data_IF_359399328712
#
_entry.id   IF_359399328712
#
_cell.length_a   1.000
_cell.length_b   1.000
_cell.length_c   1.000
_cell.angle_alpha   90.00
_cell.angle_beta   90.00
_cell.angle_gamma   90.00
#
_symmetry.space_group_name_H-M   'P 1'
#
loop_
_entity.id
_entity.type
_entity.pdbx_description
1 polymer ?
#
# COMPACT_ATOMS: atom_id res chain seq x y z
N UNK A 1 33.21 155.49 98.04
CA UNK A 1 32.69 154.64 96.89
C UNK A 1 33.12 153.71 97.66
N UNK A 2 32.45 152.84 98.08
CA UNK A 2 32.59 150.98 98.68
C UNK A 2 33.60 150.16 98.47
N UNK A 3 34.96 149.92 99.42
CA UNK A 3 35.45 148.99 98.25
C UNK A 3 35.02 147.64 98.64
N UNK A 4 35.31 146.62 97.37
CA UNK A 4 35.08 145.62 97.45
C UNK A 4 34.96 144.24 98.66
N UNK A 5 35.47 144.60 99.47
CA UNK A 5 35.89 143.91 100.27
C UNK A 5 34.91 143.72 101.38
N UNK A 6 34.23 145.09 101.23
CA UNK A 6 32.86 144.96 102.40
C UNK A 6 31.44 144.06 101.94
N UNK A 7 31.66 143.44 101.05
CA UNK A 7 30.71 142.66 100.39
C UNK A 7 30.85 141.31 100.71
N UNK A 8 30.55 141.04 101.91
CA UNK A 8 30.54 139.39 102.59
C UNK A 8 29.17 138.85 102.15
N UNK A 9 29.31 137.93 101.83
CA UNK A 9 28.23 136.83 101.08
C UNK A 9 28.25 136.98 99.60
N UNK A 10 28.79 137.61 98.72
CA UNK A 10 28.66 137.95 97.66
C UNK A 10 29.01 136.59 96.58
N UNK A 11 29.99 135.99 97.32
CA UNK A 11 30.05 134.47 96.48
C UNK A 11 28.73 133.32 96.85
N UNK A 12 28.08 133.44 98.43
CA UNK A 12 27.02 132.90 98.80
C UNK A 12 25.42 133.44 97.82
N UNK A 13 25.50 134.66 97.35
CA UNK A 13 24.31 134.94 96.73
C UNK A 13 24.53 134.77 95.44
N UNK A 14 25.94 134.94 95.07
CA UNK A 14 25.89 134.29 93.09
C UNK A 14 25.93 132.60 93.03
N UNK A 15 26.50 131.98 94.36
CA UNK A 15 26.18 130.54 94.31
C UNK A 15 24.59 130.47 94.46
N UNK A 16 23.61 130.57 95.10
CA UNK A 16 22.44 130.85 95.17
C UNK A 16 21.39 131.01 94.22
N UNK A 17 22.14 131.84 92.96
CA UNK A 17 21.56 132.45 91.50
C UNK A 17 22.02 131.81 90.50
N UNK A 18 23.22 130.74 90.48
CA UNK A 18 23.45 129.58 89.74
C UNK A 18 21.93 128.71 90.34
N UNK A 19 21.24 128.85 89.25
CA UNK A 19 20.36 127.57 89.46
C UNK A 19 21.00 126.41 88.78
N UNK A 20 20.89 124.94 89.48
CA UNK A 20 21.76 123.76 89.47
C UNK A 20 21.02 122.80 89.06
N UNK A 21 19.51 122.97 88.84
CA UNK A 21 18.72 122.23 88.30
C UNK A 21 18.29 122.75 86.66
N UNK A 22 18.08 123.85 86.15
CA UNK A 22 18.19 123.36 85.12
C UNK A 22 19.00 122.37 83.73
N UNK A 23 18.74 121.56 83.71
CA UNK A 23 19.13 120.84 82.67
C UNK A 23 18.89 121.65 81.07
N UNK A 24 19.87 122.34 80.98
CA UNK A 24 19.69 122.62 79.89
C UNK A 24 19.52 121.85 78.72
N UNK A 25 17.92 121.66 77.85
CA UNK A 25 17.27 121.08 76.71
C UNK A 25 18.24 121.13 75.52
N UNK A 26 18.74 120.22 75.12
CA UNK A 26 19.62 120.15 73.74
C UNK A 26 19.42 121.09 72.55
N UNK A 27 18.08 121.25 72.38
CA UNK A 27 17.53 122.46 71.80
C UNK A 27 18.43 123.80 72.22
N UNK A 28 18.50 123.94 73.31
CA UNK A 28 19.12 125.54 73.57
C UNK A 28 20.72 125.71 73.75
N UNK A 29 21.07 124.65 72.75
CA UNK A 29 22.72 124.24 73.57
C UNK A 29 22.88 124.84 71.55
N UNK A 30 23.00 126.54 71.62
CA UNK A 30 23.24 127.33 70.57
C UNK A 30 25.19 127.61 70.09
N UNK A 31 25.84 127.36 71.19
CA UNK A 31 26.87 127.78 71.09
C UNK A 31 28.14 126.47 70.28
N UNK A 32 27.09 125.15 70.79
CA UNK A 32 28.09 124.37 69.98
C UNK A 32 28.40 124.13 68.29
N UNK A 33 29.31 125.27 68.23
CA UNK A 33 29.59 125.24 66.58
C UNK A 33 30.38 124.27 66.80
N UNK A 34 30.01 122.97 66.30
CA UNK A 34 31.47 121.62 65.72
C UNK A 34 32.36 122.26 64.53
N UNK A 35 33.64 122.61 65.00
CA UNK A 35 33.72 123.10 63.68
C UNK A 35 34.58 122.15 62.68
N UNK A 36 34.15 120.86 62.31
CA UNK A 36 34.39 120.50 61.25
C UNK A 36 33.30 120.04 59.72
N UNK A 37 32.78 120.73 59.10
CA UNK A 37 32.03 120.02 57.70
C UNK A 37 32.35 119.00 57.20
N UNK A 38 33.74 118.12 57.22
CA UNK A 38 33.92 117.00 56.96
C UNK A 38 33.02 115.53 57.55
N UNK A 39 32.66 115.43 58.89
CA UNK A 39 32.34 114.19 59.22
C UNK A 39 30.99 114.80 59.89
N UNK A 40 29.87 115.33 59.15
CA UNK A 40 28.42 115.00 59.65
C UNK A 40 27.98 113.70 60.50
N UNK A 41 28.14 113.41 61.60
CA UNK A 41 27.47 112.43 62.46
C UNK A 41 26.53 113.18 62.93
N UNK A 42 25.35 112.98 61.96
CA UNK A 42 23.71 113.10 62.91
C UNK A 42 23.78 112.28 63.97
N UNK A 43 23.38 112.60 65.52
CA UNK A 43 23.29 112.01 66.60
C UNK A 43 22.01 111.36 67.10
N UNK A 44 21.52 110.33 67.46
CA UNK A 44 20.08 109.68 67.73
C UNK A 44 21.01 109.36 69.26
N UNK A 45 19.34 109.98 70.50
CA UNK A 45 19.22 109.56 71.60
C UNK A 45 18.84 108.50 71.47
N UNK A 46 19.69 107.18 72.02
CA UNK A 46 19.27 105.96 72.93
C UNK A 46 19.35 106.21 74.22
N UNK A 47 18.45 105.65 75.08
CA UNK A 47 18.03 106.33 76.54
C UNK A 47 18.78 107.84 76.47
N UNK A 48 19.74 107.53 77.82
CA UNK A 48 20.23 108.92 78.38
C UNK A 48 21.47 109.79 77.59
N UNK A 49 22.13 109.57 76.57
CA UNK A 49 23.27 109.23 75.88
C UNK A 49 23.25 109.62 74.23
N UNK A 50 23.32 110.66 74.25
CA UNK A 50 23.53 110.69 72.39
C UNK A 50 24.99 109.59 71.90
N UNK A 51 24.52 109.58 70.90
CA UNK A 51 25.36 108.73 70.20
C UNK A 51 25.59 108.83 68.74
N UNK A 52 26.38 108.92 67.98
CA UNK A 52 26.68 109.43 66.64
C UNK A 52 25.88 108.14 65.53
N UNK A 53 24.58 108.57 64.72
CA UNK A 53 23.84 108.24 63.71
C UNK A 53 24.84 108.01 62.79
N UNK A 54 26.23 107.49 62.89
CA UNK A 54 26.57 106.72 61.55
C UNK A 54 26.68 105.71 61.81
N UNK A 55 25.62 105.07 62.98
CA UNK A 55 25.04 103.83 62.99
C UNK A 55 23.49 103.40 62.35
N UNK A 56 22.79 104.68 61.79
CA UNK A 56 21.68 104.22 61.51
C UNK A 56 20.99 105.49 60.32
N UNK A 57 21.97 104.91 58.93
CA UNK A 57 20.62 104.93 57.67
C UNK A 57 21.23 104.07 56.47
N UNK A 58 22.62 104.29 56.58
CA UNK A 58 23.45 103.60 55.22
C UNK A 58 23.74 102.20 55.47
N UNK A 59 22.94 101.58 56.79
CA UNK A 59 22.86 100.30 56.43
C UNK A 59 21.43 99.22 56.24
N UNK A 60 20.44 100.47 55.70
CA UNK A 60 18.95 100.15 56.26
C UNK A 60 19.05 100.28 54.41
N UNK A 61 19.07 100.97 53.47
CA UNK A 61 18.80 101.40 52.23
C UNK A 61 20.14 100.40 51.38
N UNK A 62 19.39 98.97 51.07
CA UNK A 62 20.64 98.16 50.38
C UNK A 62 20.52 97.22 51.07
N UNK A 63 19.84 96.56 52.26
CA UNK A 63 19.68 95.61 52.99
C UNK A 63 18.95 95.26 52.01
N UNK A 64 17.70 95.39 51.62
CA UNK A 64 16.47 94.54 50.35
C UNK A 64 17.14 93.80 49.42
N UNK A 65 18.19 94.66 48.91
CA UNK A 65 19.30 94.04 48.06
C UNK A 65 20.13 93.64 48.17
N UNK A 66 20.90 93.66 49.20
CA UNK A 66 21.83 92.75 49.70
C UNK A 66 21.47 91.55 50.46
N UNK A 67 20.32 91.40 50.77
CA UNK A 67 19.41 90.38 51.08
C UNK A 67 19.01 89.32 49.91
N UNK A 68 18.49 89.91 48.86
CA UNK A 68 17.67 89.35 48.43
C UNK A 68 18.87 89.18 47.01
N UNK A 69 19.72 89.27 46.73
CA UNK A 69 21.33 89.51 46.32
C UNK A 69 21.94 87.96 47.21
N UNK A 70 21.31 88.11 47.86
CA UNK A 70 22.16 87.11 49.49
C UNK A 70 20.93 85.59 48.54
N UNK A 71 20.09 85.90 48.90
CA UNK A 71 19.14 84.66 48.45
C UNK A 71 18.79 84.10 47.37
N UNK A 72 19.23 85.23 46.27
CA UNK A 72 19.15 84.69 44.66
C UNK A 72 20.52 83.81 44.79
N UNK A 73 21.55 84.48 45.27
CA UNK A 73 23.04 83.77 45.15
C UNK A 73 23.18 82.61 45.96
N UNK A 74 22.07 82.18 46.91
CA UNK A 74 22.12 81.16 48.04
C UNK A 74 21.33 80.40 46.97
N UNK A 75 19.75 80.52 46.31
CA UNK A 75 19.05 79.97 45.34
C UNK A 75 20.21 79.82 44.08
N UNK A 76 21.17 80.77 43.66
CA UNK A 76 21.77 80.07 42.36
C UNK A 76 22.95 79.17 42.93
N UNK A 77 23.38 79.20 43.90
CA UNK A 77 24.49 78.79 44.64
C UNK A 77 23.71 77.29 44.91
N UNK A 78 22.31 77.32 45.13
CA UNK A 78 21.75 75.99 45.35
C UNK A 78 21.10 75.27 44.33
N UNK A 79 21.39 75.89 42.98
CA UNK A 79 20.82 75.74 41.85
C UNK A 79 22.03 75.03 41.00
N UNK A 80 23.06 75.75 41.20
CA UNK A 80 24.05 75.55 39.69
C UNK A 80 25.66 75.85 40.80
N UNK A 81 25.24 76.28 42.09
CA UNK A 81 26.82 75.73 42.93
C UNK A 81 26.76 74.73 43.59
N UNK A 82 25.94 73.98 43.84
CA UNK A 82 25.84 73.25 44.98
C UNK A 82 26.85 72.24 45.32
N UNK A 83 27.47 72.38 46.21
CA UNK A 83 28.61 71.35 46.89
C UNK A 83 28.07 69.94 46.59
N UNK A 84 29.92 69.32 45.81
CA UNK A 84 29.46 68.10 44.88
C UNK A 84 28.04 67.09 44.57
N UNK A 85 27.64 67.21 46.15
CA UNK A 85 26.74 66.25 46.38
C UNK A 85 24.98 66.30 46.19
N UNK A 86 25.31 68.12 45.55
CA UNK A 86 23.88 68.14 44.63
C UNK A 86 24.13 68.21 43.30
N UNK A 87 25.50 68.90 42.68
CA UNK A 87 25.39 68.98 41.56
C UNK A 87 25.36 66.78 40.89
N UNK A 88 25.36 66.35 41.77
CA UNK A 88 25.11 64.99 41.82
C UNK A 88 23.37 64.51 41.49
N UNK A 89 22.52 65.48 41.87
CA UNK A 89 21.03 65.37 42.16
C UNK A 89 20.86 66.19 40.22
N UNK A 90 21.55 66.84 40.02
CA UNK A 90 21.33 67.52 38.58
C UNK A 90 21.51 66.55 37.61
N UNK A 91 22.98 66.18 37.96
CA UNK A 91 23.23 64.86 37.43
C UNK A 91 22.61 63.49 37.33
N UNK A 92 21.89 63.24 38.41
CA UNK A 92 21.27 61.89 38.45
C UNK A 92 19.58 62.43 37.52
N UNK A 93 19.59 63.80 37.73
CA UNK A 93 18.02 63.60 37.33
C UNK A 93 18.45 63.37 35.98
N UNK A 94 19.42 64.04 35.44
CA UNK A 94 19.89 63.68 33.69
C UNK A 94 20.07 62.74 33.55
N UNK A 95 20.85 61.87 34.11
CA UNK A 95 20.71 60.63 33.95
C UNK A 95 19.94 59.75 33.81
N UNK A 96 18.68 59.93 34.65
CA UNK A 96 17.19 59.36 34.36
C UNK A 96 16.42 60.38 33.63
N UNK A 97 17.15 61.25 32.82
CA UNK A 97 16.27 61.66 31.58
C UNK A 97 15.62 62.94 32.00
N UNK A 98 15.59 63.24 32.97
CA UNK A 98 14.81 64.59 33.50
C UNK A 98 13.01 64.21 33.01
N UNK A 99 12.84 63.21 33.58
CA UNK A 99 11.43 62.84 33.43
C UNK A 99 10.76 63.07 34.49
N UNK A 100 9.64 64.20 34.86
CA UNK A 100 9.37 64.36 36.20
C UNK A 100 7.95 63.19 36.86
N UNK A 101 7.92 62.17 35.33
CA UNK A 101 6.89 61.16 35.79
C UNK A 101 7.71 59.67 35.79
N UNK A 102 8.85 60.06 36.19
CA UNK A 102 9.91 58.69 36.20
C UNK A 102 9.29 57.52 36.52
N UNK A 103 8.86 57.66 37.84
CA UNK A 103 7.83 56.30 38.35
C UNK A 103 6.76 55.67 37.32
N UNK A 104 6.21 56.43 36.96
CA UNK A 104 5.02 55.79 35.81
C UNK A 104 5.40 55.42 34.37
N UNK A 105 7.12 55.63 34.28
CA UNK A 105 7.47 55.66 32.85
C UNK A 105 7.69 54.27 33.29
N UNK A 106 8.82 54.29 34.41
CA UNK A 106 9.40 52.82 34.73
C UNK A 106 8.16 51.92 35.00
N UNK A 107 7.20 51.78 35.76
CA UNK A 107 5.96 50.91 35.96
C UNK A 107 5.21 50.66 34.70
N UNK A 108 4.88 51.42 33.78
CA UNK A 108 4.72 51.35 32.40
C UNK A 108 5.63 50.33 31.32
N UNK A 109 6.50 50.60 31.51
CA UNK A 109 7.58 50.30 30.83
C UNK A 109 7.85 48.28 30.83
N UNK A 110 7.75 48.77 32.70
CA UNK A 110 7.50 47.20 33.20
C UNK A 110 6.54 46.11 32.87
N UNK A 111 5.05 47.43 33.36
CA UNK A 111 4.27 46.39 32.76
C UNK A 111 4.05 45.55 31.39
N UNK A 112 4.47 46.67 30.17
CA UNK A 112 4.66 45.97 28.97
C UNK A 112 5.95 44.58 28.65
N UNK A 113 6.96 44.19 29.77
CA UNK A 113 7.14 42.97 29.45
C UNK A 113 5.86 41.78 29.88
N UNK A 114 6.38 40.99 29.11
CA UNK A 114 5.88 39.53 29.27
C UNK A 114 6.44 38.84 30.48
N UNK A 115 5.52 38.29 31.33
CA UNK A 115 5.82 37.40 32.59
C UNK A 115 5.58 36.08 32.16
N UNK A 116 6.54 35.24 33.02
CA UNK A 116 6.50 33.75 33.35
C UNK A 116 5.71 33.36 34.17
N UNK A 117 5.46 34.22 35.14
CA UNK A 117 4.46 33.80 36.66
C UNK A 117 3.48 33.68 36.95
N UNK A 118 2.53 34.28 35.97
CA UNK A 118 1.30 34.61 35.92
C UNK A 118 0.95 34.97 34.56
N UNK A 119 -0.81 34.39 33.91
CA UNK A 119 -1.63 35.19 32.89
C UNK A 119 -1.48 36.65 32.65
N UNK A 120 -1.60 37.26 31.44
CA UNK A 120 -1.63 38.66 31.25
C UNK A 120 -2.44 38.44 29.85
N UNK A 121 -3.40 39.19 30.70
CA UNK A 121 -3.99 40.16 29.74
C UNK A 121 -3.44 40.44 28.82
N UNK A 122 -3.75 40.55 27.46
CA UNK A 122 -3.23 41.55 25.98
C UNK A 122 -3.99 41.70 24.77
N UNK A 123 -3.78 42.30 24.12
CA UNK A 123 -4.20 42.53 22.81
C UNK A 123 -3.82 41.23 22.07
N UNK A 124 -4.07 40.91 20.65
CA UNK A 124 -3.61 39.98 19.67
C UNK A 124 -2.48 40.55 18.90
N UNK A 125 -2.51 42.19 18.48
CA UNK A 125 -1.16 42.96 18.58
C UNK A 125 0.23 42.47 19.17
N UNK A 126 -0.16 42.89 20.58
CA UNK A 126 0.97 43.05 21.43
C UNK A 126 1.26 41.12 21.51
N UNK A 127 0.88 40.47 21.87
CA UNK A 127 0.80 38.75 21.52
C UNK A 127 1.52 38.68 20.81
N UNK A 128 1.63 39.26 19.36
CA UNK A 128 2.03 38.66 18.52
C UNK A 128 3.61 39.54 18.23
N UNK A 129 3.55 40.63 18.36
CA UNK A 129 5.02 41.54 19.07
C UNK A 129 5.94 40.67 20.27
N UNK A 130 5.38 40.71 21.16
CA UNK A 130 6.03 39.73 21.91
C UNK A 130 6.76 38.44 21.73
N UNK A 131 5.79 37.57 20.93
CA UNK A 131 6.13 36.18 20.34
C UNK A 131 7.20 36.79 19.45
N UNK A 132 7.43 38.07 18.33
CA UNK A 132 8.13 37.71 17.63
C UNK A 132 9.79 38.51 18.46
N UNK A 133 9.49 38.92 19.49
CA UNK A 133 10.28 39.48 19.75
C UNK A 133 11.51 38.26 20.87
N UNK A 134 10.75 37.26 21.27
CA UNK A 134 11.10 35.81 21.97
C UNK A 134 11.52 35.13 20.46
N UNK A 135 11.75 35.69 19.10
CA UNK A 135 12.26 34.79 18.45
C UNK A 135 11.05 33.53 17.37
N UNK A 136 10.08 33.96 17.89
CA UNK A 136 8.71 33.50 17.22
C UNK A 136 8.66 33.71 15.70
N UNK A 137 8.96 32.61 14.63
CA UNK A 137 8.42 33.13 13.68
C UNK A 137 7.02 33.22 13.18
N UNK A 138 6.48 33.49 11.56
CA UNK A 138 5.76 34.02 11.45
C UNK A 138 4.82 32.00 11.18
N UNK A 139 5.30 31.05 10.97
CA UNK A 139 5.35 29.72 10.76
C UNK A 139 5.12 29.22 12.44
N UNK A 140 6.03 29.45 13.49
CA UNK A 140 6.14 28.59 14.61
C UNK A 140 4.58 29.73 15.51
N UNK A 141 4.39 30.99 15.12
CA UNK A 141 3.20 31.46 15.98
C UNK A 141 1.81 30.77 14.90
N UNK A 142 1.87 30.72 13.85
CA UNK A 142 0.69 29.76 13.26
C UNK A 142 0.36 28.45 13.30
N UNK A 143 1.27 27.77 13.84
CA UNK A 143 1.40 26.31 14.20
C UNK A 143 0.91 26.23 15.99
N UNK A 144 1.12 27.46 16.58
CA UNK A 144 0.73 27.52 18.27
C UNK A 144 -1.06 27.99 18.24
N UNK A 145 -1.27 28.74 17.18
CA UNK A 145 -2.52 29.29 17.01
C UNK A 145 -3.47 27.96 16.34
N UNK A 146 -2.89 27.11 16.22
CA UNK A 146 -3.68 26.13 14.78
C UNK A 146 -4.82 25.17 15.73
N UNK A 147 -6.25 25.24 15.27
CA UNK A 147 -7.06 24.92 15.76
C UNK A 147 -7.34 23.27 15.94
N UNK A 148 -6.62 22.69 14.90
CA UNK A 148 -6.28 21.08 15.05
C UNK A 148 -4.12 20.42 14.58
N UNK A 149 -4.55 19.67 13.96
CA UNK A 149 -3.29 19.04 13.37
C UNK A 149 -3.29 19.16 11.70
N UNK A 150 -4.62 19.58 11.18
CA UNK A 150 -4.28 19.65 10.07
C UNK A 150 -3.71 20.80 9.61
N UNK A 151 -4.56 22.31 10.63
CA UNK A 151 -4.16 23.49 10.18
C UNK A 151 -2.60 23.67 10.59
N UNK A 152 -2.07 22.80 11.46
CA UNK A 152 -0.62 22.93 11.99
C UNK A 152 0.38 22.51 11.19
N UNK A 153 -0.13 21.34 10.03
CA UNK A 153 0.93 20.75 9.12
C UNK A 153 0.54 21.94 7.88
N UNK A 154 -0.76 22.40 7.51
CA UNK A 154 -0.62 23.64 6.65
C UNK A 154 0.55 24.93 6.98
N UNK A 155 0.35 25.07 8.31
CA UNK A 155 1.02 26.41 8.72
C UNK A 155 2.76 25.92 8.31
N UNK A 156 3.11 24.63 8.81
CA UNK A 156 4.75 24.19 8.26
C UNK A 156 4.81 23.95 6.17
N UNK A 157 3.82 23.92 6.17
CA UNK A 157 3.49 23.85 4.26
C UNK A 157 4.02 22.36 4.49
N UNK A 158 4.07 21.29 5.43
CA UNK A 158 3.89 19.68 5.38
C UNK A 158 3.01 19.34 4.19
N UNK A 159 3.23 18.73 3.82
CA UNK A 159 2.44 18.01 2.29
C UNK A 159 1.22 17.08 3.61
N UNK A 160 -0.05 16.97 2.23
CA UNK A 160 -1.19 16.19 3.60
C UNK A 160 -1.04 14.74 3.91
N UNK A 161 -1.55 14.68 4.98
CA UNK A 161 -1.43 13.03 5.92
C UNK A 161 -1.96 12.37 4.87
N UNK A 162 -2.82 12.41 4.05
CA UNK A 162 -3.07 11.24 2.52
C UNK A 162 -3.07 12.20 1.50
N UNK A 163 -2.49 12.09 0.58
CA UNK A 163 -2.93 12.68 -0.89
C UNK A 163 -3.20 11.44 -1.92
N UNK A 164 -4.78 11.61 -2.29
CA UNK A 164 -4.61 10.51 -3.95
C UNK A 164 -3.92 10.84 -5.38
N UNK A 165 -3.41 10.17 -5.81
CA UNK A 165 -3.21 10.59 -7.32
C UNK A 165 -3.95 10.08 -7.78
N UNK A 166 -4.40 11.05 -9.09
CA UNK A 166 -4.85 10.38 -10.28
C UNK A 166 -3.89 9.54 -10.81
N UNK A 167 -4.71 8.84 -12.04
CA UNK A 167 -3.67 7.55 -12.60
C UNK A 167 -2.92 8.68 -13.48
N UNK A 168 -3.36 9.61 -14.32
CA UNK A 168 -2.56 11.11 -14.83
C UNK A 168 -1.47 11.63 -14.48
N UNK A 169 -1.39 11.58 -13.15
CA UNK A 169 -0.51 12.12 -12.04
C UNK A 169 0.80 11.18 -12.52
N UNK A 170 0.69 10.15 -12.04
CA UNK A 170 1.75 9.04 -12.48
C UNK A 170 2.10 9.17 -13.38
N UNK A 171 3.24 9.51 -13.86
CA UNK A 171 3.91 9.77 -15.60
C UNK A 171 3.98 7.81 -15.95
N UNK A 172 3.62 7.57 -17.36
CA UNK A 172 4.27 6.27 -17.73
C UNK A 172 3.02 5.11 -17.36
N UNK A 173 2.52 5.41 -16.05
CA UNK A 173 1.86 4.23 -15.50
C UNK A 173 0.82 4.15 -16.11
N UNK A 174 0.03 5.07 -16.86
CA UNK A 174 -1.48 4.70 -18.33
C UNK A 174 -0.50 3.91 -19.06
N UNK A 175 0.71 4.17 -19.65
CA UNK A 175 1.07 3.27 -20.72
C UNK A 175 1.35 1.57 -20.45
N UNK A 176 2.30 1.35 -18.93
CA UNK A 176 2.17 0.67 -18.50
C UNK A 176 1.17 -0.42 -18.17
N UNK A 177 0.23 0.14 -18.04
CA UNK A 177 -1.03 -0.53 -17.67
C UNK A 177 -2.00 -1.40 -19.55
N UNK A 178 -1.81 -0.11 -20.25
CA UNK A 178 -2.44 -0.22 -21.66
C UNK A 178 -1.37 -1.54 -22.66
N UNK A 179 0.17 -1.45 -21.98
CA UNK A 179 0.91 -2.32 -22.49
C UNK A 179 0.76 -3.68 -21.67
N UNK A 180 0.24 -3.51 -20.37
CA UNK A 180 -0.03 -5.01 -19.35
C UNK A 180 -1.32 -6.09 -20.12
N UNK A 181 -2.59 -5.09 -20.16
CA UNK A 181 -3.46 -5.14 -21.10
C UNK A 181 -3.94 -5.73 -22.48
N UNK A 182 -2.59 -5.23 -23.19
CA UNK A 182 -2.60 -5.53 -24.52
C UNK A 182 -1.39 -7.24 -24.78
N UNK A 183 -0.67 -7.07 -23.96
CA UNK A 183 0.25 -8.46 -23.34
C UNK A 183 -0.89 -9.61 -22.84
N UNK A 184 -1.96 -9.47 -22.21
CA UNK A 184 -2.65 -10.45 -21.59
C UNK A 184 -3.56 -10.83 -22.53
N UNK A 185 -3.77 -10.06 -23.73
CA UNK A 185 -5.23 -10.04 -24.52
C UNK A 185 -4.21 -11.00 -25.84
N UNK A 186 -2.93 -10.47 -26.37
CA UNK A 186 -1.81 -11.83 -26.95
C UNK A 186 -1.73 -12.60 -26.59
N UNK A 187 -1.49 -13.19 -25.51
CA UNK A 187 -1.50 -14.51 -24.37
C UNK A 187 -2.82 -15.44 -24.66
N UNK A 188 -3.83 -14.61 -23.91
CA UNK A 188 -4.52 -15.43 -24.40
C UNK A 188 -5.37 -15.99 -26.26
N UNK A 189 -4.88 -14.92 -27.08
CA UNK A 189 -5.67 -15.64 -28.16
C UNK A 189 -4.32 -16.33 -28.94
N UNK A 190 -2.83 -16.43 -28.61
CA UNK A 190 -2.02 -16.73 -29.71
C UNK A 190 -1.69 -17.56 -29.30
N UNK A 191 -0.40 -17.70 -27.94
CA UNK A 191 0.43 -18.90 -27.44
C UNK A 191 -0.35 -19.82 -26.76
N UNK A 192 -1.64 -19.29 -25.76
CA UNK A 192 -1.99 -20.40 -25.12
C UNK A 192 -2.78 -21.55 -25.87
N UNK A 193 -3.14 -20.72 -26.80
CA UNK A 193 -4.21 -21.59 -28.18
C UNK A 193 -3.45 -22.48 -28.79
N UNK A 194 -1.85 -22.31 -29.45
CA UNK A 194 -1.19 -23.03 -30.41
C UNK A 194 -0.67 -24.34 -29.82
N UNK A 195 -0.11 -23.86 -28.17
CA UNK A 195 0.78 -24.70 -27.27
C UNK A 195 -0.34 -25.69 -27.12
N UNK A 196 -1.46 -25.16 -26.87
CA UNK A 196 -2.85 -26.50 -26.61
C UNK A 196 -2.77 -27.47 -28.44
N UNK A 197 -3.59 -26.62 -29.19
CA UNK A 197 -3.56 -27.65 -30.42
C UNK A 197 -2.16 -28.19 -30.64
N UNK A 198 -0.91 -27.89 -30.49
CA UNK A 198 0.01 -28.28 -30.27
C UNK A 198 0.33 -29.73 -29.68
N UNK A 199 -0.60 -29.62 -28.31
CA UNK A 199 -0.51 -30.92 -27.80
C UNK A 199 -1.48 -32.01 -27.83
N UNK A 200 -2.57 -31.43 -28.56
CA UNK A 200 -3.54 -32.34 -29.19
C UNK A 200 -3.01 -32.93 -30.33
N UNK A 201 -2.59 -32.24 -31.24
CA UNK A 201 -1.56 -33.07 -32.59
C UNK A 201 -0.74 -33.86 -32.26
N UNK A 202 0.04 -33.94 -30.97
CA UNK A 202 1.42 -34.54 -30.90
C UNK A 202 1.00 -35.54 -30.10
N UNK A 203 -0.18 -35.90 -29.82
CA UNK A 203 -0.62 -37.18 -29.26
C UNK A 203 -0.50 -38.61 -29.78
N UNK A 204 -1.69 -38.34 -30.85
CA UNK A 204 -1.93 -39.21 -32.29
C UNK A 204 -0.43 -39.25 -32.78
N UNK A 205 0.54 -38.31 -33.70
CA UNK A 205 1.41 -38.56 -34.08
C UNK A 205 2.86 -38.96 -33.41
N UNK A 206 3.01 -38.78 -32.23
CA UNK A 206 4.13 -39.74 -31.22
C UNK A 206 3.98 -41.28 -31.50
N UNK A 207 2.76 -42.22 -31.43
CA UNK A 207 2.37 -43.29 -32.15
C UNK A 207 1.98 -43.33 -33.31
N UNK A 208 2.68 -42.23 -34.38
CA UNK A 208 2.48 -42.75 -36.01
C UNK A 208 1.21 -43.03 -36.07
N UNK A 209 -0.23 -41.79 -35.52
CA UNK A 209 -1.03 -42.30 -35.77
C UNK A 209 -1.30 -40.68 -35.97
N UNK A 210 -2.54 -40.41 -37.53
CA UNK A 210 -2.63 -39.19 -37.97
C UNK A 210 -4.15 -38.98 -37.46
N UNK A 211 -4.93 -40.04 -36.99
CA UNK A 211 -6.47 -39.73 -36.56
C UNK A 211 -7.12 -41.03 -35.96
N UNK A 212 -7.69 -41.34 -35.08
CA UNK A 212 -8.75 -42.15 -34.33
C UNK A 212 -10.10 -41.44 -34.49
N UNK A 213 -11.04 -42.33 -35.28
CA UNK A 213 -12.36 -41.99 -35.46
C UNK A 213 -12.93 -43.56 -35.33
N UNK A 214 -14.57 -43.05 -36.16
CA UNK A 214 -15.52 -44.20 -36.06
C UNK A 214 -15.94 -44.19 -37.85
N UNK A 215 -15.78 -45.14 -38.31
CA UNK A 215 -15.73 -45.23 -39.77
C UNK A 215 -17.68 -44.95 -40.00
N UNK A 216 -17.61 -43.78 -40.66
CA UNK A 216 -18.99 -43.31 -40.46
C UNK A 216 -20.25 -42.90 -39.37
N UNK A 217 -19.19 -42.60 -38.64
CA UNK A 217 -19.73 -42.47 -37.14
C UNK A 217 -19.77 -43.89 -36.46
N UNK A 218 -20.01 -45.00 -36.71
CA UNK A 218 -20.33 -46.51 -36.48
C UNK A 218 -19.75 -46.83 -35.24
N UNK A 219 -20.08 -46.62 -33.57
CA UNK A 219 -19.64 -47.25 -32.61
C UNK A 219 -18.68 -48.52 -32.99
N UNK A 220 -19.18 -49.24 -33.68
CA UNK A 220 -18.68 -50.88 -33.80
C UNK A 220 -17.64 -50.72 -34.75
N UNK A 221 -17.13 -50.02 -35.94
CA UNK A 221 -16.22 -49.72 -36.74
C UNK A 221 -14.69 -48.79 -36.16
N UNK A 222 -14.42 -48.92 -34.98
CA UNK A 222 -12.95 -47.64 -34.61
C UNK A 222 -12.19 -47.74 -35.72
N UNK A 223 -11.22 -47.06 -35.89
CA UNK A 223 -10.44 -47.18 -36.82
C UNK A 223 -9.08 -46.01 -36.41
N UNK A 224 -7.91 -46.52 -36.74
CA UNK A 224 -7.08 -45.58 -36.58
C UNK A 224 -6.54 -45.11 -38.62
N UNK A 225 -5.81 -43.79 -38.40
CA UNK A 225 -4.73 -43.87 -39.58
C UNK A 225 -3.41 -43.59 -39.20
N UNK A 226 -2.45 -44.80 -40.15
CA UNK A 226 -1.62 -44.42 -40.07
C UNK A 226 -0.97 -43.09 -40.37
N UNK A 227 0.13 -42.59 -39.89
CA UNK A 227 0.77 -41.14 -40.32
C UNK A 227 1.61 -41.13 -41.53
N UNK A 228 2.22 -42.56 -41.38
CA UNK A 228 3.02 -42.26 -42.91
C UNK A 228 2.50 -42.47 -44.09
N UNK A 229 1.34 -43.07 -44.12
CA UNK A 229 0.49 -43.47 -45.66
C UNK A 229 -0.70 -43.27 -45.46
N UNK A 230 -1.71 -42.50 -44.13
CA UNK A 230 -3.21 -42.32 -44.13
C UNK A 230 -4.12 -43.97 -44.74
N UNK A 231 -3.45 -44.70 -44.04
CA UNK A 231 -4.17 -46.03 -44.63
C UNK A 231 -5.27 -46.12 -43.14
N UNK A 232 -6.23 -46.90 -43.37
CA UNK A 232 -7.16 -46.99 -42.40
C UNK A 232 -6.93 -48.41 -41.55
N UNK A 233 -6.28 -48.09 -40.26
CA UNK A 233 -6.07 -49.09 -39.51
C UNK A 233 -7.30 -49.84 -38.75
N UNK A 234 -8.27 -50.09 -39.04
CA UNK A 234 -9.67 -50.77 -38.41
C UNK A 234 -9.19 -51.46 -37.26
N UNK A 235 -9.40 -50.96 -35.91
CA UNK A 235 -9.00 -51.33 -34.69
C UNK A 235 -10.14 -52.73 -34.48
N UNK A 236 -9.92 -53.85 -34.78
CA UNK A 236 -11.01 -54.73 -34.42
C UNK A 236 -11.40 -54.78 -33.18
N UNK A 237 -12.82 -55.11 -32.89
CA UNK A 237 -13.58 -56.34 -32.76
C UNK A 237 -14.85 -57.35 -33.85
N UNK A 238 -13.95 -57.25 -35.21
CA UNK A 238 -14.75 -57.95 -36.70
C UNK A 238 -13.53 -58.98 -36.62
N UNK A 239 -13.63 -59.76 -35.80
CA UNK A 239 -13.44 -61.27 -36.25
C UNK A 239 -14.64 -62.33 -36.55
N UNK A 240 -15.35 -62.49 -37.51
CA UNK A 240 -17.02 -63.35 -37.86
C UNK A 240 -16.03 -64.33 -38.90
N UNK A 241 -14.58 -63.73 -39.11
CA UNK A 241 -13.70 -65.06 -40.04
C UNK A 241 -13.98 -64.67 -41.65
N UNK A 242 -12.55 -64.79 -42.19
CA UNK A 242 -12.83 -64.13 -43.64
C UNK A 242 -12.53 -66.08 -44.35
N UNK A 243 -13.58 -66.47 -45.12
CA UNK A 243 -13.72 -67.55 -45.73
C UNK A 243 -12.07 -67.85 -45.95
N UNK A 244 -11.62 -69.10 -45.68
CA UNK A 244 -10.47 -69.36 -47.09
C UNK A 244 -11.07 -69.86 -48.62
N UNK A 245 -10.71 -68.92 -49.53
CA UNK A 245 -11.06 -69.64 -50.26
C UNK A 245 -10.11 -70.20 -50.94
N UNK A 246 -10.33 -71.20 -51.70
CA UNK A 246 -9.14 -72.62 -52.30
C UNK A 246 -9.57 -72.36 -54.15
N UNK A 247 -8.42 -72.22 -54.60
CA UNK A 247 -8.62 -72.21 -56.43
C UNK A 247 -9.82 -73.02 -56.99
N UNK A 248 -10.99 -71.41 -56.41
CA UNK A 248 -12.28 -71.43 -57.72
C UNK A 248 -13.07 -70.41 -56.63
N UNK A 249 -14.65 -69.96 -57.33
CA UNK A 249 -15.44 -69.11 -57.06
C UNK A 249 -16.56 -69.50 -55.26
N UNK A 250 -16.10 -70.80 -55.58
CA UNK A 250 -17.02 -71.41 -54.02
C UNK A 250 -16.16 -71.30 -53.29
N UNK A 251 -17.55 -71.00 -52.12
CA UNK A 251 -16.76 -70.88 -50.54
C UNK A 251 -17.38 -72.29 -50.38
N UNK A 252 -16.31 -72.63 -49.13
CA UNK A 252 -16.25 -73.79 -48.07
C UNK A 252 -16.17 -73.90 -46.69
N UNK A 253 -16.96 -74.12 -46.36
CA UNK A 253 -17.98 -74.40 -45.10
C UNK A 253 -17.61 -75.26 -44.37
N UNK A 254 -16.92 -75.06 -42.85
CA UNK A 254 -16.61 -75.91 -42.10
C UNK A 254 -17.54 -75.55 -41.02
N UNK A 255 -18.09 -76.45 -40.08
CA UNK A 255 -18.97 -76.36 -38.73
C UNK A 255 -19.59 -77.70 -38.33
N UNK A 256 -20.55 -76.97 -37.45
CA UNK A 256 -21.00 -77.85 -36.46
C UNK A 256 -22.52 -77.93 -36.86
N UNK A 257 -23.09 -79.42 -37.36
CA UNK A 257 -24.53 -79.56 -37.97
C UNK A 257 -24.66 -80.52 -37.28
N UNK A 258 -25.75 -80.33 -35.57
CA UNK A 258 -26.75 -81.51 -35.22
C UNK A 258 -25.87 -82.31 -34.03
N UNK A 259 -24.85 -81.73 -33.65
CA UNK A 259 -23.72 -82.66 -33.13
C UNK A 259 -23.08 -82.91 -33.89
N UNK A 260 -22.84 -83.12 -35.45
CA UNK A 260 -21.45 -83.76 -36.18
C UNK A 260 -20.73 -82.93 -37.22
N UNK A 261 -19.43 -82.46 -37.30
CA UNK A 261 -18.81 -81.85 -37.98
C UNK A 261 -19.10 -82.34 -39.78
N UNK A 262 -19.12 -80.46 -40.09
CA UNK A 262 -19.68 -80.63 -41.85
C UNK A 262 -18.70 -80.26 -42.65
N UNK A 263 -19.18 -80.50 -43.61
CA UNK A 263 -18.43 -79.70 -44.53
C UNK A 263 -19.35 -79.24 -46.06
N UNK A 264 -19.94 -78.03 -46.49
CA UNK A 264 -20.08 -77.49 -47.25
C UNK A 264 -20.03 -76.61 -48.21
N UNK A 265 -20.23 -76.89 -49.94
CA UNK A 265 -19.46 -76.08 -50.33
C UNK A 265 -20.68 -75.05 -51.16
N UNK A 266 -20.69 -74.34 -50.96
CA UNK A 266 -21.80 -72.99 -51.71
C UNK A 266 -23.27 -73.83 -50.37
N UNK A 267 -24.12 -74.00 -51.67
CA UNK A 267 -25.45 -74.88 -51.19
C UNK A 267 -25.27 -76.03 -50.94
N UNK A 268 -24.11 -76.66 -51.28
CA UNK A 268 -23.86 -77.86 -51.95
C UNK A 268 -23.63 -78.91 -50.53
N UNK A 269 -24.34 -79.64 -49.74
CA UNK A 269 -23.72 -79.89 -48.48
C UNK A 269 -23.24 -81.71 -48.71
N UNK A 270 -21.71 -81.65 -48.54
CA UNK A 270 -20.79 -82.33 -48.71
C UNK A 270 -20.82 -83.66 -47.79
N UNK A 271 -22.08 -83.71 -46.89
CA UNK A 271 -22.21 -85.11 -45.63
C UNK A 271 -21.25 -84.41 -44.56
N UNK A 272 -21.60 -85.46 -43.39
CA UNK A 272 -20.81 -85.30 -42.34
C UNK A 272 -19.70 -85.64 -42.52
N UNK A 273 -18.49 -85.63 -42.30
CA UNK A 273 -16.74 -85.73 -42.00
C UNK A 273 -16.84 -86.42 -40.94
N UNK A 274 -16.41 -87.77 -40.95
CA UNK A 274 -16.43 -88.22 -39.99
C UNK A 274 -14.72 -88.76 -38.85
N UNK A 275 -14.78 -87.91 -37.85
CA UNK A 275 -13.86 -88.14 -36.78
C UNK A 275 -13.19 -89.68 -36.10
N UNK A 276 -12.17 -89.69 -36.25
CA UNK A 276 -11.15 -91.06 -35.99
C UNK A 276 -11.92 -91.59 -34.61
N UNK A 277 -12.56 -90.87 -33.81
CA UNK A 277 -13.33 -90.84 -32.49
C UNK A 277 -14.81 -91.56 -32.56
N UNK A 278 -15.13 -91.00 -33.53
CA UNK A 278 -16.59 -91.22 -33.77
C UNK A 278 -16.74 -92.44 -34.53
N UNK A 279 -16.17 -93.70 -35.51
CA UNK A 279 -15.97 -94.69 -35.21
C UNK A 279 -16.02 -95.80 -34.71
N UNK A 280 -16.00 -95.68 -33.22
CA UNK A 280 -16.04 -96.77 -32.43
C UNK A 280 -17.28 -96.60 -32.06
N UNK A 281 -17.88 -95.44 -31.70
CA UNK A 281 -19.07 -95.32 -30.64
C UNK A 281 -20.22 -95.63 -31.63
N UNK A 282 -20.39 -95.46 -32.83
CA UNK A 282 -21.87 -95.45 -34.09
C UNK A 282 -21.98 -96.30 -34.64
N UNK A 283 -20.72 -97.83 -34.95
CA UNK A 283 -20.91 -98.19 -36.02
C UNK A 283 -21.12 -99.72 -35.52
N UNK A 284 -21.58 -100.00 -35.62
CA UNK A 284 -22.00 -101.61 -35.47
C UNK A 284 -20.77 -103.00 -35.32
N UNK A 285 -20.03 -102.90 -34.52
CA UNK A 285 -19.07 -104.32 -34.54
C UNK A 285 -19.87 -105.05 -34.46
N UNK A 286 -20.03 -105.38 -36.18
CA UNK A 286 -20.28 -106.92 -36.19
C UNK A 286 -19.20 -108.37 -35.66
N UNK A 287 -19.56 -108.42 -34.75
CA UNK A 287 -19.18 -109.87 -33.97
C UNK A 287 -20.34 -111.03 -33.97
N UNK A 288 -20.20 -111.37 -35.00
CA UNK A 288 -20.33 -112.75 -35.79
C UNK A 288 -21.30 -112.82 -36.88
N UNK A 289 -20.05 -113.60 -37.70
CA UNK A 289 -20.47 -113.96 -38.97
C UNK A 289 -20.72 -115.79 -38.98
N UNK A 290 -22.22 -115.66 -38.90
CA UNK A 290 -23.10 -116.81 -39.13
C UNK A 290 -23.36 -117.27 -40.35
N UNK A 291 -23.49 -118.84 -41.40
CA UNK A 291 -23.58 -119.06 -42.69
C UNK A 291 -24.43 -118.69 -42.86
N UNK A 292 -24.97 -118.23 -44.01
CA UNK A 292 -26.21 -118.09 -45.14
C UNK A 292 -27.08 -116.98 -44.48
N UNK A 293 -26.98 -116.27 -46.18
CA UNK A 293 -28.34 -114.97 -46.46
C UNK A 293 -28.69 -114.18 -45.17
N UNK A 294 -28.19 -112.72 -45.55
CA UNK A 294 -29.21 -111.88 -45.02
C UNK A 294 -29.54 -110.90 -45.82
N UNK A 295 -31.05 -111.18 -45.57
CA UNK A 295 -32.20 -110.19 -45.86
C UNK A 295 -31.64 -108.88 -45.10
N UNK A 296 -31.56 -107.13 -45.56
CA UNK A 296 -31.81 -105.96 -44.93
C UNK A 296 -32.51 -106.09 -43.92
N UNK A 297 -32.53 -105.38 -42.86
CA UNK A 297 -33.34 -103.85 -42.65
C UNK A 297 -32.83 -103.40 -41.38
N UNK A 298 -32.04 -102.21 -41.48
CA UNK A 298 -32.45 -100.97 -40.98
C UNK A 298 -31.45 -99.54 -41.40
N UNK A 299 -31.67 -98.26 -42.49
CA UNK A 299 -30.94 -97.59 -42.36
C UNK A 299 -29.97 -97.31 -41.40
N UNK A 300 -29.23 -96.74 -41.71
CA UNK A 300 -27.79 -95.51 -40.91
C UNK A 300 -26.76 -96.18 -40.20
N UNK A 301 -26.29 -96.90 -41.15
CA UNK A 301 -24.79 -97.81 -40.57
C UNK A 301 -23.91 -96.87 -42.31
N UNK A 302 -23.00 -96.39 -41.85
CA UNK A 302 -22.18 -95.78 -42.76
C UNK A 302 -20.92 -96.51 -41.74
N UNK A 303 -19.30 -96.94 -42.44
CA UNK A 303 -18.71 -97.63 -42.29
C UNK A 303 -19.11 -99.30 -42.19
N UNK A 304 -18.91 -99.84 -43.20
CA UNK A 304 -17.53 -101.00 -43.55
C UNK A 304 -18.41 -101.39 -44.92
N UNK A 305 -17.83 -101.33 -46.16
CA UNK A 305 -17.96 -101.64 -46.90
C UNK A 305 -16.44 -102.55 -47.52
N UNK A 306 -15.77 -103.99 -47.52
CA UNK A 306 -14.73 -104.44 -47.58
C UNK A 306 -15.17 -105.02 -48.79
N UNK A 307 -14.71 -104.92 -50.34
CA UNK A 307 -14.64 -105.33 -51.40
C UNK A 307 -13.39 -105.63 -52.13
N UNK A 308 -13.01 -106.62 -52.03
CA UNK A 308 -12.25 -107.06 -53.12
C UNK A 308 -12.19 -107.63 -54.03
N UNK A 309 -12.54 -107.29 -55.47
CA UNK A 309 -12.58 -107.62 -56.49
C UNK A 309 -11.29 -107.79 -57.33
N UNK A 310 -10.81 -108.97 -57.80
CA UNK A 310 -10.05 -109.23 -58.52
C UNK A 310 -10.33 -108.86 -59.95
N UNK A 311 -10.00 -108.13 -60.95
CA UNK A 311 -10.33 -107.54 -62.50
C UNK A 311 -11.86 -106.85 -62.60
N UNK A 312 -12.22 -105.60 -63.21
CA UNK A 312 -12.73 -104.50 -64.53
C UNK A 312 -13.08 -103.51 -63.57
N UNK A 313 -13.03 -102.31 -64.70
CA UNK A 313 -13.18 -100.64 -64.05
C UNK A 313 -14.40 -100.29 -64.02
N UNK A 314 -15.55 -101.11 -63.07
CA UNK A 314 -16.69 -100.75 -62.67
C UNK A 314 -16.89 -101.24 -61.60
N UNK A 315 -16.95 -100.43 -60.36
CA UNK A 315 -17.61 -100.78 -58.89
C UNK A 315 -19.00 -100.19 -58.81
N UNK A 316 -19.97 -101.36 -59.25
CA UNK A 316 -21.21 -101.27 -59.01
C UNK A 316 -21.82 -101.64 -57.51
N UNK A 317 -22.26 -100.15 -56.63
CA UNK A 317 -22.73 -100.49 -55.47
C UNK A 317 -24.03 -100.83 -55.24
N UNK A 318 -24.00 -102.46 -55.16
CA UNK A 318 -25.88 -102.87 -54.85
C UNK A 318 -26.60 -101.75 -54.18
N UNK A 319 -27.41 -102.48 -54.78
CA UNK A 319 -28.93 -101.56 -54.39
C UNK A 319 -29.29 -101.04 -52.95
N UNK A 320 -29.45 -100.10 -52.96
CA UNK A 320 -30.10 -99.10 -51.87
C UNK A 320 -30.23 -97.37 -52.41
N UNK A 321 -28.71 -97.16 -53.01
CA UNK A 321 -28.84 -95.38 -53.33
C UNK A 321 -28.14 -95.14 -54.63
N UNK A 322 -28.80 -94.36 -55.18
CA UNK A 322 -28.57 -93.97 -56.38
C UNK A 322 -27.90 -93.13 -56.23
N UNK A 323 -26.61 -93.21 -57.56
CA UNK A 323 -25.65 -91.95 -58.00
C UNK A 323 -24.33 -91.84 -57.27
N UNK A 324 -23.56 -92.70 -56.86
CA UNK A 324 -22.15 -92.63 -56.43
C UNK A 324 -21.22 -93.61 -57.14
N UNK A 325 -21.14 -94.11 -58.87
CA UNK A 325 -19.79 -94.83 -59.04
C UNK A 325 -19.05 -94.16 -58.74
N UNK A 326 -17.35 -94.78 -58.37
CA UNK A 326 -16.36 -94.47 -58.41
C UNK A 326 -16.05 -94.24 -59.68
N UNK A 327 -16.39 -94.08 -61.04
CA UNK A 327 -16.14 -94.23 -62.52
C UNK A 327 -14.78 -93.40 -62.50
N UNK A 328 -13.18 -94.12 -62.18
CA UNK A 328 -11.96 -93.86 -62.26
C UNK A 328 -11.14 -93.81 -61.41
N UNK A 329 -11.57 -94.68 -60.19
CA UNK A 329 -10.83 -94.61 -59.10
C UNK A 329 -9.56 -95.58 -59.32
N UNK A 330 -8.69 -95.51 -58.66
CA UNK A 330 -7.15 -96.38 -58.89
C UNK A 330 -8.03 -97.86 -58.04
N UNK A 331 -6.81 -98.75 -58.23
CA UNK A 331 -7.27 -100.39 -57.36
C UNK A 331 -6.49 -99.62 -56.39
N UNK A 332 -7.76 -100.34 -54.80
CA UNK A 332 -6.82 -100.09 -53.73
C UNK A 332 -8.04 -100.17 -52.48
N UNK A 333 -8.03 -100.14 -51.44
CA UNK A 333 -8.40 -100.18 -50.14
C UNK A 333 -9.34 -99.11 -50.62
N UNK A 334 -10.14 -98.53 -50.32
CA UNK A 334 -11.06 -97.47 -50.08
C UNK A 334 -12.36 -97.07 -48.37
N UNK A 335 -11.72 -96.39 -47.77
CA UNK A 335 -13.16 -96.01 -46.55
C UNK A 335 -13.94 -94.59 -46.74
N UNK A 336 -15.04 -95.09 -47.22
CA UNK A 336 -16.17 -93.97 -47.57
C UNK A 336 -15.76 -92.60 -45.93
N UNK A 337 -15.77 -91.63 -46.35
CA UNK A 337 -15.32 -90.84 -44.61
C UNK A 337 -16.87 -89.95 -44.57
N UNK A 338 -17.93 -89.94 -45.14
CA UNK A 338 -18.99 -89.24 -45.77
C UNK A 338 -20.33 -89.70 -45.57
N UNK A 339 -21.56 -89.21 -45.26
CA UNK A 339 -22.98 -90.05 -44.94
C UNK A 339 -22.99 -89.25 -46.04
N UNK A 340 -23.84 -89.92 -47.29
CA UNK A 340 -24.50 -89.32 -48.06
C UNK A 340 -26.45 -89.43 -47.95
N UNK A 341 -26.86 -87.94 -48.28
CA UNK A 341 -27.99 -87.62 -48.02
C UNK A 341 -29.02 -89.08 -48.83
N UNK A 342 -30.11 -89.13 -47.68
CA UNK A 342 -31.06 -90.53 -48.01
C UNK A 342 -31.32 -90.47 -49.26
N UNK A 343 -32.01 -89.67 -49.78
CA UNK A 343 -32.74 -88.76 -51.13
C UNK A 343 -32.27 -88.18 -52.10
N UNK A 344 -31.02 -88.15 -52.31
CA UNK A 344 -30.53 -87.43 -53.68
C UNK A 344 -28.71 -87.99 -54.14
N UNK A 345 -28.63 -87.78 -55.46
CA UNK A 345 -27.02 -87.77 -55.83
C UNK A 345 -26.17 -87.19 -55.39
N UNK A 346 -25.57 -87.31 -53.74
CA UNK A 346 -24.50 -86.69 -52.88
C UNK A 346 -23.06 -87.05 -53.41
N UNK A 347 -22.62 -86.33 -53.64
CA UNK A 347 -21.14 -86.88 -53.61
C UNK A 347 -20.36 -86.84 -52.68
N UNK A 348 -19.82 -87.83 -52.54
CA UNK A 348 -19.12 -88.91 -50.67
C UNK A 348 -17.63 -88.78 -50.83
N UNK A 349 -17.09 -87.87 -49.85
CA UNK A 349 -15.41 -88.35 -49.48
C UNK A 349 -15.19 -89.56 -49.33
N UNK A 350 -14.33 -89.71 -50.24
CA UNK A 350 -13.60 -91.43 -50.12
C UNK A 350 -12.11 -91.23 -49.53
N UNK A 351 -11.44 -91.69 -48.81
CA UNK A 351 -10.03 -92.03 -48.45
C UNK A 351 -9.41 -93.15 -48.65
N UNK A 352 -8.34 -93.49 -49.83
CA UNK A 352 -7.73 -94.34 -49.67
C UNK A 352 -7.05 -95.12 -48.52
N UNK A 353 -7.53 -95.97 -48.10
CA UNK A 353 -6.72 -97.24 -47.06
C UNK A 353 -5.36 -97.70 -47.45
N UNK A 354 -4.61 -97.36 -47.39
CA UNK A 354 -3.34 -98.37 -47.51
C UNK A 354 -3.13 -99.59 -47.36
#
# INVERSE_FOLDING_TARGET
MHEIGHVTGLLDALNAKSDKTHKHALNDLSDVDAPDPANYHVMVRIGDKWVSAALLLGHISGWEDTVDAKIDGKIAALAGGAPATLDTFAEIAAALGNDPNLATTISTALGNRLRFDDEQTRTAAEKTQAQTNLGGTATGRAVFEAADKAAARNAIGAVPASHPHPIGEVTGLQAALDSLAAQVSARALGTDLAWTNGQVASKPNADSISHVGLASGDPNKPYMRQASNSAVLYLQRELGFTPVRTWGSNLVYFGWNGGKFVGQVDDYYAGNIALESWVNGTFATLSQVNNGWVSQQSADAVGSYRYSTTAGPSITFGGGIAGSSLNGAPPGTWRCMSHPSANGSTAGIFVRVS
#
